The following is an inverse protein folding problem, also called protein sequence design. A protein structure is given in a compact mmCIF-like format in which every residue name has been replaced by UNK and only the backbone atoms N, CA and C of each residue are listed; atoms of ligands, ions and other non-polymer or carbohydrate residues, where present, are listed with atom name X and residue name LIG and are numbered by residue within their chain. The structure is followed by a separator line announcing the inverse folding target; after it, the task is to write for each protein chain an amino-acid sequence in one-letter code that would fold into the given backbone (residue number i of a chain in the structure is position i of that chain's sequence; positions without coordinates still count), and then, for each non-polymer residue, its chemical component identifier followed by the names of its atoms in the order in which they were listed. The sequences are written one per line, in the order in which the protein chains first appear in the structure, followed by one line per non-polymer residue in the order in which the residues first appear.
data_IF_853752016574
#
_entry.id   IF_853752016574
#
_cell.length_a   1.000
_cell.length_b   1.000
_cell.length_c   1.000
_cell.angle_alpha   90.00
_cell.angle_beta   90.00
_cell.angle_gamma   90.00
#
_symmetry.space_group_name_H-M   'P 1'
#
loop_
_entity.id
_entity.type
_entity.pdbx_description
1 polymer ?
#
# COMPACT_ATOMS: atom_id res chain seq x y z
N UNK A 1 8.13 2.49 20.64
CA UNK A 1 8.04 3.43 19.83
C UNK A 1 6.72 2.83 18.91
N UNK A 2 5.48 2.76 18.82
CA UNK A 2 4.63 2.77 17.70
C UNK A 2 5.23 3.39 16.19
N UNK A 3 4.95 2.13 14.90
CA UNK A 3 4.84 3.09 13.75
C UNK A 3 3.73 3.64 13.38
N UNK A 4 3.43 4.89 13.55
CA UNK A 4 2.50 5.74 13.17
C UNK A 4 2.02 4.69 11.42
N UNK A 5 1.25 5.40 10.89
CA UNK A 5 1.20 5.31 9.41
C UNK A 5 2.00 5.25 8.83
N UNK A 6 2.58 4.44 7.33
CA UNK A 6 3.41 4.29 6.56
C UNK A 6 3.12 5.20 5.41
N UNK A 7 3.13 6.02 4.67
CA UNK A 7 3.23 6.55 3.48
C UNK A 7 4.18 6.19 2.64
N UNK A 8 3.09 5.76 1.01
CA UNK A 8 4.08 5.87 -0.28
C UNK A 8 3.45 6.07 -0.83
N UNK A 9 4.15 5.56 -2.07
CA UNK A 9 3.69 6.08 -3.68
C UNK A 9 3.28 4.46 -4.33
N UNK A 10 2.14 4.24 -5.16
CA UNK A 10 1.74 2.95 -5.69
C UNK A 10 3.18 2.78 -7.18
N UNK A 11 3.78 1.68 -6.75
CA UNK A 11 5.13 1.53 -7.94
C UNK A 11 4.46 0.72 -8.79
N UNK A 12 3.25 -0.17 -9.10
CA UNK A 12 2.42 -0.85 -9.90
C UNK A 12 0.98 -1.31 -8.76
N UNK A 13 0.07 -1.81 -9.95
CA UNK A 13 -1.04 -2.89 -9.19
C UNK A 13 -1.76 -3.30 -10.44
N UNK A 14 -2.25 -5.09 -9.99
CA UNK A 14 -2.50 -5.38 -11.13
C UNK A 14 -4.15 -6.17 -10.66
N UNK A 15 -4.84 -5.27 -10.80
CA UNK A 15 -6.35 -5.34 -10.90
C UNK A 15 -6.87 -7.18 -11.22
N UNK A 16 -6.33 -7.77 -12.18
CA UNK A 16 -6.25 -9.16 -12.13
C UNK A 16 -6.22 -9.93 -10.98
N UNK A 17 -4.63 -10.01 -10.56
CA UNK A 17 -4.17 -11.01 -9.68
C UNK A 17 -4.52 -10.08 -8.57
N UNK A 18 -4.51 -9.16 -8.26
CA UNK A 18 -4.80 -8.54 -6.75
C UNK A 18 -3.26 -8.16 -6.63
N UNK A 19 -2.61 -8.29 -6.93
CA UNK A 19 -1.43 -7.83 -6.51
C UNK A 19 -0.68 -6.65 -6.65
N UNK A 20 0.04 -5.49 -5.42
CA UNK A 20 0.63 -4.41 -6.48
C UNK A 20 2.06 -4.45 -5.37
N UNK A 21 2.31 -3.53 -5.50
CA UNK A 21 3.66 -2.68 -4.98
C UNK A 21 3.69 -1.23 -4.61
N UNK A 22 4.39 -0.93 -3.37
CA UNK A 22 3.68 0.62 -2.93
C UNK A 22 5.45 0.90 -2.87
N UNK A 23 6.31 1.47 -2.85
CA UNK A 23 7.58 2.32 -2.12
C UNK A 23 7.18 3.37 -1.23
N UNK A 24 7.73 2.94 0.15
CA UNK A 24 7.50 3.70 0.99
C UNK A 24 8.35 4.53 1.25
N UNK A 25 8.13 6.01 1.82
CA UNK A 25 8.66 7.04 1.25
C UNK A 25 9.95 7.11 2.68
N UNK A 26 9.46 6.30 3.71
CA UNK A 26 10.63 7.01 4.45
C UNK A 26 11.78 6.34 4.77
N UNK A 27 11.67 4.47 3.94
CA UNK A 27 12.91 4.15 3.71
C UNK A 27 13.25 3.37 2.21
N UNK A 28 12.18 3.79 1.31
CA UNK A 28 12.74 3.75 -0.33
C UNK A 28 12.51 1.98 -0.40
N UNK A 29 11.73 1.67 0.40
CA UNK A 29 11.91 -0.14 0.44
C UNK A 29 10.50 -0.45 -0.47
N UNK A 30 10.63 -1.31 -1.15
CA UNK A 30 9.06 -1.70 -1.85
C UNK A 30 8.69 -2.80 -1.06
N UNK A 31 7.09 -2.35 -0.68
CA UNK A 31 6.02 -3.24 -0.12
C UNK A 31 5.16 -3.67 -0.67
N UNK A 32 5.10 -5.13 -0.98
CA UNK A 32 3.80 -5.74 -1.24
C UNK A 32 2.56 -5.96 -0.87
N UNK A 33 1.02 -5.43 -1.74
CA UNK A 33 0.28 -5.46 -1.04
C UNK A 33 -1.04 -6.20 -2.19
N UNK A 34 -1.64 -6.67 -1.48
CA UNK A 34 -3.12 -7.89 -2.36
C UNK A 34 -4.45 -6.75 -1.98
N UNK A 35 -5.21 -7.45 -2.67
CA UNK A 35 -6.22 -6.52 -2.82
C UNK A 35 -7.43 -6.75 -1.68
N UNK A 36 -7.20 -7.54 -0.53
CA UNK A 36 -7.61 -7.24 0.74
C UNK A 36 -7.09 -6.50 1.60
N UNK A 37 -5.39 -5.55 1.38
CA UNK A 37 -5.66 -4.20 1.77
C UNK A 37 -6.45 -3.13 1.37
N UNK A 38 -7.13 -3.18 0.28
CA UNK A 38 -8.12 -2.42 -0.22
C UNK A 38 -9.39 -2.80 0.44
N UNK A 39 -9.67 -3.78 1.06
CA UNK A 39 -10.79 -4.06 1.64
C UNK A 39 -11.66 -2.71 2.58
N UNK A 40 -12.56 -2.01 2.58
CA UNK A 40 -13.07 -1.01 3.46
C UNK A 40 -12.45 0.00 2.96
N UNK A 41 -11.81 0.06 2.28
CA UNK A 41 -10.60 1.26 1.13
C UNK A 41 -12.01 2.29 0.26
N UNK A 42 -11.39 3.25 0.09
CA UNK A 42 -12.75 3.88 -1.02
C UNK A 42 -11.68 3.92 -2.72
N UNK A 43 -10.77 3.01 -2.58
CA UNK A 43 -9.95 2.16 -3.59
C UNK A 43 -10.70 1.75 -4.21
N UNK A 44 -10.85 1.61 -5.35
CA UNK A 44 -11.30 0.72 -6.72
C UNK A 44 -10.43 0.09 -7.40
N UNK A 45 -9.56 1.14 -7.56
CA UNK A 45 -8.12 0.60 -8.33
C UNK A 45 -7.24 1.58 -7.90
N UNK A 46 -6.16 1.41 -8.10
CA UNK A 46 -4.63 2.01 -7.75
C UNK A 46 -4.00 2.60 -9.11
N UNK A 47 -3.62 3.52 -9.08
CA UNK A 47 -2.50 3.81 -9.91
C UNK A 47 -1.15 4.15 -9.85
N UNK A 48 -0.46 4.05 -11.02
CA UNK A 48 1.15 4.02 -10.73
C UNK A 48 1.27 5.55 -10.40
N UNK A 49 1.92 5.88 -9.21
CA UNK A 49 2.37 7.18 -8.77
C UNK A 49 1.24 7.41 -7.91
N UNK A 50 0.43 6.76 -7.61
CA UNK A 50 -1.11 7.50 -6.49
C UNK A 50 -0.41 7.24 -4.77
N UNK A 51 -0.20 8.58 -4.27
CA UNK A 51 0.08 8.28 -3.10
C UNK A 51 -0.90 7.85 -2.19
N UNK A 52 -0.47 6.41 -1.05
CA UNK A 52 -1.70 6.19 -0.68
C UNK A 52 -0.51 6.39 1.35
N UNK A 53 -1.47 5.88 2.26
CA UNK A 53 -0.99 5.62 3.61
C UNK A 53 -1.09 4.09 3.51
N UNK A 54 -0.81 3.49 4.60
CA UNK A 54 -0.64 2.03 4.98
C UNK A 54 -0.28 1.83 6.02
N UNK A 55 -0.90 1.00 6.45
CA UNK A 55 0.23 -0.11 7.82
C UNK A 55 0.52 -1.06 7.58
N UNK A 56 1.72 -1.77 8.27
CA UNK A 56 2.42 -3.20 7.91
C UNK A 56 1.62 -4.08 8.53
N UNK A 57 1.64 -5.29 8.37
CA UNK A 57 1.31 -6.53 8.94
C UNK A 57 1.99 -7.10 9.93
N UNK A 58 3.31 -6.74 10.33
CA UNK A 58 4.11 -6.76 10.95
C UNK A 58 5.22 -7.54 10.44
N UNK A 59 4.79 -7.89 9.09
CA UNK A 59 6.13 -8.23 8.07
C UNK A 59 5.95 -7.28 7.34
N UNK A 60 6.48 -7.64 5.77
CA UNK A 60 6.81 -6.74 4.81
C UNK A 60 5.18 -6.73 3.82
N UNK A 61 4.34 -6.97 4.24
CA UNK A 61 2.52 -6.95 3.40
C UNK A 61 2.10 -5.35 3.94
N UNK A 62 2.00 -4.56 3.08
CA UNK A 62 1.36 -3.49 3.21
C UNK A 62 -0.14 -3.69 3.59
N UNK A 63 -1.01 -3.09 4.29
CA UNK A 63 -2.58 -3.38 4.84
C UNK A 63 -2.77 -2.01 4.74
N UNK A 64 -4.78 -2.23 5.19
CA UNK A 64 -5.43 -1.19 4.95
C UNK A 64 -4.54 0.43 4.17
N UNK A 65 -4.73 -0.11 3.30
CA UNK A 65 -4.39 0.84 1.75
C UNK A 65 -5.19 1.80 2.33
N UNK A 66 -5.39 3.43 2.58
CA UNK A 66 -6.27 4.51 2.04
C UNK A 66 -5.43 5.88 1.90
N UNK A 67 -6.44 7.02 1.51
CA UNK A 67 -5.81 8.42 1.81
C UNK A 67 -4.63 9.17 2.16
N UNK A 68 -4.29 9.36 1.76
CA UNK A 68 -2.77 10.40 2.59
C UNK A 68 -3.68 11.83 2.79
#
# INVERSE_FOLDING_TARGET
MSAGPLQGVVKSYDPVSGVGTIICDTDLNDYEFTRSALVGSVFRSLRQGQRVVFDLDGGSLAIRLRMG
#
